data_IF_480351854803
#
_entry.id   IF_480351854803
#
_cell.length_a   1.000
_cell.length_b   1.000
_cell.length_c   1.000
_cell.angle_alpha   90.00
_cell.angle_beta   90.00
_cell.angle_gamma   90.00
#
_symmetry.space_group_name_H-M   'P 1'
#
loop_
_entity.id
_entity.type
_entity.pdbx_description
1 polymer ?
#
# COMPACT_ATOMS: atom_id res chain seq x y z
N UNK A 1 12.39 18.03 8.69
CA UNK A 1 11.88 18.45 7.61
C UNK A 1 12.61 19.62 6.89
N UNK A 2 12.70 19.08 5.89
CA UNK A 2 13.57 20.74 4.61
C UNK A 2 12.64 20.64 3.88
N UNK A 3 12.23 22.41 3.38
CA UNK A 3 11.25 22.60 2.32
C UNK A 3 11.24 23.97 1.60
N UNK A 4 10.99 24.38 0.86
CA UNK A 4 11.24 25.52 0.19
C UNK A 4 10.83 26.74 0.77
N UNK A 5 9.68 26.94 1.69
CA UNK A 5 9.17 27.74 2.13
C UNK A 5 8.41 27.10 3.88
N UNK A 6 8.78 27.23 5.09
CA UNK A 6 7.71 27.23 6.55
C UNK A 6 7.34 28.09 7.24
N UNK A 7 6.52 28.04 7.32
CA UNK A 7 5.77 29.08 8.28
C UNK A 7 5.65 28.49 9.73
N UNK A 8 5.79 28.75 10.72
CA UNK A 8 5.44 28.22 12.41
C UNK A 8 4.27 29.52 13.18
N UNK A 9 3.02 28.79 12.87
CA UNK A 9 2.06 29.71 13.74
C UNK A 9 2.23 29.34 15.25
N UNK A 10 3.11 29.88 16.16
CA UNK A 10 3.09 29.94 17.71
C UNK A 10 1.80 29.42 18.33
N UNK A 11 1.18 30.25 18.54
CA UNK A 11 -0.28 30.38 19.02
C UNK A 11 -0.81 29.23 18.79
N UNK A 12 -0.84 28.09 17.88
CA UNK A 12 -1.77 27.08 17.43
C UNK A 12 -0.68 25.78 17.35
N UNK A 13 0.61 26.27 17.78
CA UNK A 13 1.88 25.79 17.63
C UNK A 13 1.74 24.21 16.66
N UNK A 14 1.56 25.26 15.04
CA UNK A 14 1.24 24.44 13.95
C UNK A 14 2.82 24.70 12.96
N UNK A 15 3.09 23.91 12.28
CA UNK A 15 3.91 24.37 11.57
C UNK A 15 3.18 23.85 10.12
N UNK A 16 3.41 24.93 8.77
CA UNK A 16 3.45 24.67 7.48
C UNK A 16 4.45 24.65 6.47
N UNK A 17 4.60 23.77 5.82
CA UNK A 17 5.12 23.96 4.71
C UNK A 17 4.98 23.86 3.18
N UNK A 18 5.68 25.20 2.11
CA UNK A 18 4.53 24.77 1.07
C UNK A 18 5.94 24.28 -0.07
N UNK A 19 5.61 24.27 -1.13
CA UNK A 19 6.48 23.49 -2.02
C UNK A 19 7.44 22.30 -1.68
N UNK A 20 8.67 21.92 -2.51
CA UNK A 20 9.39 20.71 -1.87
C UNK A 20 9.63 20.32 -0.56
N UNK A 21 8.95 19.48 -0.18
CA UNK A 21 8.93 19.06 1.38
C UNK A 21 9.44 17.59 1.29
N UNK A 22 10.62 17.21 2.39
CA UNK A 22 11.06 16.16 2.41
C UNK A 22 11.12 16.17 4.07
N UNK A 23 10.26 14.72 4.42
CA UNK A 23 10.61 14.85 5.81
C UNK A 23 11.41 13.38 6.37
N UNK A 24 12.14 13.34 6.96
CA UNK A 24 13.04 12.26 6.97
C UNK A 24 12.66 11.90 8.60
N UNK A 25 11.89 10.06 8.54
CA UNK A 25 10.73 9.60 9.36
C UNK A 25 11.69 8.71 10.55
N UNK A 26 11.60 8.61 11.74
CA UNK A 26 12.75 7.17 12.31
C UNK A 26 12.70 6.05 11.39
N UNK A 27 13.24 5.33 11.32
CA UNK A 27 13.60 3.71 10.99
C UNK A 27 13.46 4.30 9.35
N UNK A 28 14.53 4.52 8.97
CA UNK A 28 14.99 5.40 7.22
C UNK A 28 13.82 5.50 6.68
N UNK A 29 12.68 5.81 6.92
CA UNK A 29 11.30 6.36 5.88
C UNK A 29 11.76 7.82 5.69
N UNK A 30 11.53 7.69 4.56
CA UNK A 30 11.57 9.19 3.93
C UNK A 30 10.01 9.84 2.60
N UNK A 31 9.31 10.30 3.49
CA UNK A 31 8.43 11.11 3.18
C UNK A 31 9.01 12.54 1.89
N UNK A 32 8.16 12.30 0.69
CA UNK A 32 8.29 13.34 -0.29
C UNK A 32 7.06 14.12 -0.65
N UNK A 33 6.60 15.47 -0.40
CA UNK A 33 5.53 16.05 -0.70
C UNK A 33 5.34 17.25 -1.13
N UNK A 34 4.55 17.81 -1.73
CA UNK A 34 4.61 19.61 -1.90
C UNK A 34 4.42 20.32 -0.95
N UNK A 35 3.49 20.30 0.36
CA UNK A 35 3.02 20.65 1.18
C UNK A 35 3.09 19.64 2.91
N UNK A 36 3.16 20.14 3.78
CA UNK A 36 3.02 19.40 5.07
C UNK A 36 2.11 20.38 6.24
N UNK A 37 1.33 19.59 6.55
CA UNK A 37 1.28 20.50 8.31
C UNK A 37 1.36 19.61 9.52
N UNK A 38 2.28 20.46 10.07
CA UNK A 38 2.40 19.32 11.07
C UNK A 38 1.71 20.58 12.24
N UNK A 39 0.59 19.41 13.16
CA UNK A 39 -0.31 19.64 14.49
C UNK A 39 0.37 19.55 15.67
N UNK A 40 1.81 20.36 16.10
CA UNK A 40 2.21 19.68 16.89
C UNK A 40 1.64 19.12 18.22
N UNK A 41 0.69 20.10 18.90
CA UNK A 41 0.08 19.70 20.09
C UNK A 41 -0.74 17.84 19.82
N UNK A 42 -1.23 18.21 18.55
CA UNK A 42 -2.01 16.62 18.33
C UNK A 42 -0.74 15.76 18.16
N UNK A 43 0.60 15.63 17.87
CA UNK A 43 1.26 14.68 17.51
C UNK A 43 0.99 14.50 16.30
N UNK A 44 0.38 15.47 15.03
CA UNK A 44 -0.33 14.98 13.40
C UNK A 44 0.89 15.58 12.42
N UNK A 45 1.12 15.03 11.50
CA UNK A 45 1.72 15.25 10.46
C UNK A 45 0.84 14.52 9.22
N UNK A 46 0.28 15.88 8.29
CA UNK A 46 -0.95 15.33 7.03
C UNK A 46 -0.32 16.22 6.06
N UNK A 47 -0.85 15.74 5.15
CA UNK A 47 -0.72 15.94 3.36
C UNK A 47 -1.55 15.87 2.61
N UNK A 48 -2.76 16.84 2.15
CA UNK A 48 -3.74 16.52 1.13
C UNK A 48 -3.01 16.32 -0.61
N UNK A 49 -1.76 16.81 -0.62
CA UNK A 49 -0.50 16.75 -1.83
C UNK A 49 -0.45 15.04 -2.19
N UNK A 50 -0.07 14.67 -3.71
CA UNK A 50 0.41 13.61 -3.79
C UNK A 50 2.21 13.63 -3.36
N UNK A 51 1.80 12.27 -2.14
CA UNK A 51 3.17 11.93 -1.79
C UNK A 51 3.60 10.59 -1.99
N UNK A 52 5.33 10.57 -1.96
CA UNK A 52 5.77 9.27 -2.52
C UNK A 52 6.49 9.32 -0.27
N UNK A 53 6.54 7.75 -0.16
CA UNK A 53 6.43 7.30 0.91
C UNK A 53 7.41 5.93 0.85
N UNK A 54 9.06 6.44 0.59
CA UNK A 54 9.90 5.75 0.41
C UNK A 54 10.60 4.83 1.61
N UNK A 55 11.02 3.41 1.53
CA UNK A 55 11.11 2.91 3.40
C UNK A 55 13.07 2.98 2.93
N UNK A 56 13.50 2.16 3.61
CA UNK A 56 15.00 1.38 3.70
C UNK A 56 15.86 1.30 2.71
N UNK A 57 15.11 0.25 2.21
CA UNK A 57 14.98 -0.45 0.52
C UNK A 57 14.59 0.58 -0.85
N UNK A 58 14.68 1.76 -0.52
CA UNK A 58 14.21 2.71 -1.67
C UNK A 58 12.18 2.00 -2.42
N UNK A 59 11.72 0.87 -1.81
CA UNK A 59 10.47 0.45 -2.04
C UNK A 59 9.83 1.85 -1.85
N UNK A 60 9.03 2.21 -3.16
CA UNK A 60 8.23 3.79 -3.45
C UNK A 60 6.62 3.27 -3.03
N UNK A 61 6.30 4.11 -1.80
CA UNK A 61 4.66 4.20 -1.99
C UNK A 61 4.10 5.22 -2.63
N UNK A 62 3.05 5.31 -3.53
CA UNK A 62 2.89 6.83 -3.79
C UNK A 62 1.26 6.69 -3.19
N UNK A 63 0.92 7.78 -2.82
CA UNK A 63 -0.38 8.18 -1.98
C UNK A 63 -0.61 9.51 -2.48
N UNK A 64 -2.39 9.52 -2.60
CA UNK A 64 -2.62 11.08 -3.33
C UNK A 64 -2.68 11.65 -2.19
N UNK A 65 -2.61 11.24 -0.55
CA UNK A 65 -2.81 12.22 0.94
C UNK A 65 -2.65 11.19 1.88
N UNK A 66 -1.84 11.97 2.91
CA UNK A 66 -1.39 11.14 4.54
C UNK A 66 -1.61 11.47 5.42
N UNK A 67 -1.82 10.80 6.56
CA UNK A 67 -1.89 11.47 7.67
C UNK A 67 -1.16 10.23 8.85
N UNK A 68 -0.22 11.00 9.19
CA UNK A 68 0.76 10.45 10.41
C UNK A 68 0.56 10.64 12.03
N UNK A 69 0.89 9.60 12.25
CA UNK A 69 0.32 9.91 14.14
C UNK A 69 1.82 9.77 14.43
N UNK A 70 2.54 10.96 15.12
CA UNK A 70 4.18 11.02 15.10
C UNK A 70 4.17 9.88 16.45
N UNK A 71 3.48 9.71 17.56
CA UNK A 71 3.61 9.27 18.83
C UNK A 71 3.08 7.34 18.65
N UNK A 72 2.36 7.23 17.48
CA UNK A 72 2.29 5.98 17.43
C UNK A 72 2.48 5.47 16.76
N UNK A 73 3.68 5.77 15.88
CA UNK A 73 4.09 5.85 14.47
C UNK A 73 3.48 5.25 13.26
N UNK A 74 2.13 5.57 12.93
CA UNK A 74 1.09 4.80 12.26
C UNK A 74 0.54 5.86 11.20
N UNK A 75 0.80 5.45 9.93
CA UNK A 75 0.96 6.11 8.60
C UNK A 75 -0.52 5.20 8.29
N UNK A 76 -1.37 6.31 7.66
CA UNK A 76 -2.94 6.40 6.84
C UNK A 76 -2.69 6.89 6.00
N UNK A 77 -2.74 6.79 4.60
CA UNK A 77 -2.66 6.93 3.37
C UNK A 77 -4.11 6.28 2.21
N UNK A 78 -4.90 7.17 1.57
CA UNK A 78 -5.52 6.97 0.28
C UNK A 78 -5.19 6.99 -1.02
N UNK A 79 -6.00 6.12 -1.98
CA UNK A 79 -5.56 6.02 -3.16
C UNK A 79 -3.97 5.46 -3.51
N UNK A 80 -3.24 4.38 -2.69
CA UNK A 80 -1.89 3.90 -2.84
C UNK A 80 -1.87 2.97 -3.84
N UNK A 81 -0.69 3.51 -4.20
CA UNK A 81 0.17 2.56 -5.31
C UNK A 81 1.03 2.51 -5.15
N UNK A 82 2.08 1.40 -5.00
CA UNK A 82 2.98 0.42 -4.51
C UNK A 82 3.67 -0.12 -5.75
N UNK A 83 4.90 -0.07 -5.89
CA UNK A 83 5.83 -1.40 -6.85
C UNK A 83 7.05 -1.96 -5.83
N UNK A 84 6.62 -3.06 -5.65
CA UNK A 84 7.78 -3.90 -5.14
C UNK A 84 8.90 -3.96 -5.96
N UNK A 85 10.14 -4.77 -5.55
CA UNK A 85 11.48 -4.82 -6.15
C UNK A 85 11.16 -5.95 -7.50
N UNK A 86 10.39 -6.86 -7.10
CA UNK A 86 9.54 -7.28 -8.53
C UNK A 86 8.85 -7.32 -9.45
N UNK A 87 8.42 -6.33 -9.39
CA UNK A 87 7.53 -5.17 -10.12
C UNK A 87 6.18 -5.82 -10.28
N UNK A 88 5.94 -6.10 -8.66
CA UNK A 88 4.03 -6.45 -8.91
C UNK A 88 3.48 -5.18 -8.58
N UNK A 89 2.58 -4.32 -8.88
CA UNK A 89 1.90 -3.50 -7.93
C UNK A 89 1.02 -3.76 -7.46
N UNK A 90 0.92 -3.20 -6.44
CA UNK A 90 -0.44 -3.16 -5.35
C UNK A 90 -1.05 -1.61 -5.30
N UNK A 91 -2.55 -1.70 -5.44
CA UNK A 91 -3.07 -0.70 -5.73
C UNK A 91 -4.29 -1.20 -4.26
N UNK A 92 -4.49 -0.02 -3.58
CA UNK A 92 -5.36 -0.03 -2.50
C UNK A 92 -5.97 1.62 -2.28
N UNK A 93 -7.83 1.00 -2.00
CA UNK A 93 -7.99 2.44 -1.58
C UNK A 93 -7.63 3.35 -0.71
N UNK A 94 -7.92 2.60 0.74
CA UNK A 94 -7.45 3.39 1.73
C UNK A 94 -5.95 2.29 2.39
N UNK A 95 -5.04 2.74 3.29
CA UNK A 95 -4.27 1.48 4.25
C UNK A 95 -4.09 2.27 5.40
N UNK A 96 -3.34 1.55 6.49
CA UNK A 96 -2.50 1.50 7.66
C UNK A 96 -1.56 1.14 7.75
N UNK A 97 -0.77 1.17 7.99
CA UNK A 97 0.84 1.25 7.91
C UNK A 97 1.35 1.49 9.89
N UNK A 98 1.77 0.31 10.02
CA UNK A 98 2.14 0.61 11.74
C UNK A 98 3.96 0.54 10.98
N UNK A 99 4.54 1.29 11.77
CA UNK A 99 6.28 1.33 11.30
C UNK A 99 7.32 0.98 12.75
N UNK A 100 6.39 0.69 13.90
CA UNK A 100 6.84 0.21 14.85
C UNK A 100 6.62 -1.61 14.34
N UNK A 101 6.26 -2.16 14.09
CA UNK A 101 5.90 -3.31 13.85
C UNK A 101 6.03 -3.98 12.43
N UNK A 102 5.98 -3.03 11.29
CA UNK A 102 6.15 -3.42 10.05
C UNK A 102 4.84 -4.28 9.35
N UNK A 103 3.38 -3.85 9.94
CA UNK A 103 1.89 -4.87 9.93
C UNK A 103 1.33 -2.94 8.50
N UNK A 104 0.95 -3.84 7.75
CA UNK A 104 -0.23 -3.64 6.74
C UNK A 104 -1.45 -3.62 6.57
N UNK A 105 -2.31 -2.93 7.05
CA UNK A 105 -3.71 -3.15 7.15
C UNK A 105 -4.46 -2.19 5.77
N UNK A 106 -5.01 -2.67 4.75
CA UNK A 106 -5.59 -2.34 3.33
C UNK A 106 -7.07 -2.78 3.53
N UNK A 107 -7.50 -1.64 2.22
CA UNK A 107 -8.91 -1.86 1.63
C UNK A 107 -9.10 -1.89 0.26
N UNK A 108 -10.08 -2.34 -0.30
CA UNK A 108 -10.15 -2.51 -1.48
C UNK A 108 -8.86 -3.05 -2.95
N UNK A 109 -8.34 -4.18 -2.45
CA UNK A 109 -7.24 -4.31 -3.03
C UNK A 109 -6.96 -5.22 -4.49
N UNK A 110 -6.03 -4.59 -4.91
CA UNK A 110 -5.92 -4.80 -6.19
C UNK A 110 -4.00 -5.10 -6.41
N UNK A 111 -3.79 -6.40 -6.98
CA UNK A 111 -2.51 -6.45 -6.72
C UNK A 111 -2.79 -7.57 -8.19
N UNK A 112 -1.59 -6.60 -8.76
CA UNK A 112 -0.95 -6.90 -10.06
C UNK A 112 0.38 -7.56 -10.15
N UNK A 113 0.29 -8.74 -10.46
CA UNK A 113 1.74 -9.17 -10.74
C UNK A 113 2.36 -9.42 -11.98
N UNK A 114 4.13 -9.47 -11.54
CA UNK A 114 4.83 -9.19 -12.92
C UNK A 114 4.50 -10.04 -13.51
N UNK A 115 4.37 -9.69 -15.09
CA UNK A 115 3.87 -10.49 -16.27
C UNK A 115 4.90 -12.11 -16.41
N UNK A 116 6.05 -11.75 -16.09
CA UNK A 116 6.92 -13.14 -15.90
C UNK A 116 6.89 -14.15 -14.38
N UNK A 117 5.92 -13.36 -13.76
CA UNK A 117 6.00 -14.62 -12.62
C UNK A 117 5.61 -15.93 -12.33
N UNK A 118 4.73 -16.15 -13.77
CA UNK A 118 4.32 -17.63 -13.74
C UNK A 118 4.98 -17.99 -15.30
N UNK A 119 6.46 -17.43 -15.81
CA UNK A 119 6.89 -18.21 -16.68
C UNK A 119 6.00 -18.07 -18.12
N UNK A 120 4.78 -17.32 -18.35
CA UNK A 120 4.06 -16.71 -19.82
C UNK A 120 3.92 -15.12 -19.66
N UNK A 121 4.70 -14.57 -20.65
CA UNK A 121 4.65 -13.33 -20.99
C UNK A 121 3.06 -12.37 -21.38
N UNK A 122 2.39 -13.31 -21.59
CA UNK A 122 0.90 -13.53 -22.64
C UNK A 122 -0.05 -12.94 -21.36
N UNK A 123 0.04 -13.62 -19.92
CA UNK A 123 -0.44 -13.39 -19.19
C UNK A 123 -0.46 -12.21 -18.26
N UNK A 124 -1.89 -11.93 -17.63
CA UNK A 124 -2.12 -11.02 -17.11
C UNK A 124 -2.18 -10.95 -15.18
N UNK A 125 -1.08 -11.77 -14.97
CA UNK A 125 -1.80 -12.40 -13.43
C UNK A 125 -2.27 -11.11 -12.18
N UNK A 126 -2.94 -11.43 -11.40
CA UNK A 126 -3.85 -10.05 -10.55
C UNK A 126 -5.07 -10.71 -9.61
N UNK A 127 -4.90 -10.42 -8.76
CA UNK A 127 -5.31 -10.76 -7.33
C UNK A 127 -6.37 -9.22 -6.64
N UNK A 128 -7.84 -9.53 -6.62
CA UNK A 128 -8.59 -8.45 -5.91
C UNK A 128 -8.65 -9.08 -4.81
N UNK A 129 -9.11 -8.13 -3.48
CA UNK A 129 -9.89 -8.60 -2.45
C UNK A 129 -10.23 -7.39 -1.81
N UNK A 130 -11.49 -7.33 -0.70
CA UNK A 130 -11.79 -6.87 -0.21
C UNK A 130 -10.83 -6.05 0.92
N UNK A 131 -9.90 -6.82 1.39
CA UNK A 131 -9.01 -6.42 2.36
C UNK A 131 -7.44 -7.09 2.23
N UNK A 132 -6.56 -6.47 2.73
CA UNK A 132 -5.35 -7.21 3.15
C UNK A 132 -4.42 -6.64 4.41
N UNK A 133 -4.25 -7.94 5.29
CA UNK A 133 -3.48 -7.77 6.46
C UNK A 133 -2.22 -8.53 5.91
N UNK A 134 -0.77 -7.72 6.20
CA UNK A 134 0.46 -8.26 5.82
C UNK A 134 1.37 -7.68 7.23
N UNK A 135 2.01 -9.28 7.54
CA UNK A 135 3.50 -8.46 8.36
C UNK A 135 4.74 -9.06 7.47
N UNK A 136 5.62 -9.10 8.11
CA UNK A 136 7.35 -9.77 7.90
C UNK A 136 6.53 -11.40 7.46
N UNK A 137 6.00 -12.23 7.98
CA UNK A 137 6.06 -13.46 7.91
C UNK A 137 4.65 -13.57 6.94
N UNK A 138 3.71 -13.38 7.08
CA UNK A 138 2.25 -13.26 6.64
C UNK A 138 1.71 -12.09 5.52
N UNK A 139 0.64 -12.79 5.06
CA UNK A 139 -0.06 -12.03 4.21
C UNK A 139 -1.62 -12.41 3.69
N UNK A 140 -2.55 -11.65 4.38
CA UNK A 140 -3.52 -12.49 4.56
C UNK A 140 -4.85 -10.94 3.53
N UNK A 141 -5.34 -12.20 2.29
CA UNK A 141 -6.35 -11.39 1.53
C UNK A 141 -7.62 -12.29 1.93
N UNK A 142 -9.00 -11.15 2.04
CA UNK A 142 -10.04 -11.31 2.27
C UNK A 142 -10.79 -11.48 1.06
N UNK A 143 -12.14 -12.14 0.50
CA UNK A 143 -12.67 -12.62 -0.41
C UNK A 143 -11.76 -12.04 -1.31
N UNK A 144 -10.80 -12.96 -2.05
CA UNK A 144 -9.84 -12.96 -2.53
C UNK A 144 -10.23 -13.56 -4.12
N UNK A 145 -10.05 -12.93 -5.21
CA UNK A 145 -9.99 -13.40 -6.74
C UNK A 145 -8.94 -13.15 -7.38
N UNK A 146 -8.39 -14.48 -7.38
CA UNK A 146 -7.13 -14.46 -8.52
C UNK A 146 -7.55 -15.13 -10.30
N UNK A 147 -6.59 -14.53 -11.02
CA UNK A 147 -6.79 -15.22 -12.22
C UNK A 147 -5.45 -14.56 -13.21
N UNK A 148 -4.90 -15.44 -13.88
CA UNK A 148 -3.87 -15.02 -15.07
C UNK A 148 -4.49 -14.24 -16.44
N UNK A 149 -5.69 -14.71 -16.95
CA UNK A 149 -6.17 -13.99 -18.01
C UNK A 149 -6.05 -12.72 -18.30
N UNK A 150 -5.83 -12.48 -19.69
CA UNK A 150 -5.58 -11.13 -19.74
C UNK A 150 -6.33 -10.44 -19.71
N UNK A 151 -6.12 -9.11 -19.32
CA UNK A 151 -7.10 -7.64 -18.81
C UNK A 151 -8.13 -7.13 -19.76
N UNK A 152 -7.86 -7.37 -21.05
CA UNK A 152 -8.66 -7.48 -22.22
C UNK A 152 -10.12 -8.09 -22.16
N UNK A 153 -9.87 -9.53 -21.54
CA UNK A 153 -11.27 -9.82 -21.69
C UNK A 153 -12.44 -9.63 -20.22
N UNK A 154 -13.34 -9.10 -20.33
CA UNK A 154 -14.26 -8.68 -19.95
C UNK A 154 -14.60 -9.89 -19.06
N UNK A 155 -14.42 -10.90 -19.07
CA UNK A 155 -14.82 -11.95 -18.55
C UNK A 155 -13.82 -13.01 -18.50
N UNK A 156 -12.86 -13.20 -17.73
CA UNK A 156 -11.37 -13.86 -17.75
C UNK A 156 -12.42 -15.41 -17.78
N UNK A 157 -11.78 -16.42 -18.36
CA UNK A 157 -11.85 -17.36 -18.94
C UNK A 157 -12.16 -18.55 -17.73
N UNK A 158 -11.43 -18.35 -16.68
CA UNK A 158 -11.57 -19.04 -15.19
C UNK A 158 -11.08 -17.67 -13.99
N UNK A 159 -11.56 -17.86 -12.65
CA UNK A 159 -10.75 -17.60 -11.58
C UNK A 159 -10.93 -18.55 -10.48
N UNK A 160 -10.01 -17.74 -9.57
CA UNK A 160 -9.84 -18.80 -8.12
C UNK A 160 -10.14 -18.02 -7.35
N UNK A 161 -11.76 -17.96 -6.40
CA UNK A 161 -11.99 -17.50 -5.34
C UNK A 161 -11.67 -17.83 -3.91
N UNK A 162 -12.15 -17.30 -3.06
CA UNK A 162 -11.57 -17.76 -1.94
C UNK A 162 -12.11 -16.79 -0.57
N UNK A 163 -12.96 -17.07 0.56
CA UNK A 163 -13.30 -16.24 1.54
C UNK A 163 -11.86 -15.50 2.31
N UNK A 164 -10.77 -16.50 2.01
CA UNK A 164 -9.34 -15.85 2.91
C UNK A 164 -8.05 -16.86 1.70
N UNK A 165 -7.07 -15.94 1.21
CA UNK A 165 -5.92 -16.44 1.06
C UNK A 165 -4.75 -15.77 1.75
N UNK A 166 -3.95 -17.34 2.10
CA UNK A 166 -2.84 -16.88 2.92
C UNK A 166 -1.81 -16.96 2.21
N UNK A 167 -0.59 -16.07 2.55
CA UNK A 167 0.52 -16.58 2.48
C UNK A 167 1.03 -16.33 3.33
N UNK A 168 2.13 -17.72 3.44
CA UNK A 168 3.06 -17.80 4.76
C UNK A 168 4.67 -17.41 3.79
N UNK A 169 5.17 -16.88 4.15
CA UNK A 169 6.14 -15.93 3.52
C UNK A 169 7.50 -16.98 3.59
N UNK A 170 7.39 -17.37 4.66
CA UNK A 170 8.56 -18.20 5.67
C UNK A 170 8.56 -19.61 5.22
N UNK A 171 6.79 -20.26 5.05
CA UNK A 171 7.48 -21.62 4.14
C UNK A 171 6.77 -21.68 3.07
N UNK A 172 6.91 -20.36 2.01
CA UNK A 172 6.87 -20.36 0.67
C UNK A 172 5.49 -21.19 -0.08
N UNK A 173 4.45 -21.26 1.49
CA UNK A 173 3.35 -21.74 0.88
C UNK A 173 2.01 -20.95 0.43
N UNK A 174 1.07 -20.73 -0.15
CA UNK A 174 -0.31 -20.20 -0.17
C UNK A 174 -1.57 -21.08 -0.04
N UNK A 175 -2.25 -20.32 1.50
CA UNK A 175 -3.41 -21.49 1.61
C UNK A 175 -4.73 -20.83 1.29
N UNK A 176 -5.35 -21.61 0.57
CA UNK A 176 -7.03 -21.09 0.38
C UNK A 176 -8.07 -21.35 1.34
N UNK A 177 -9.16 -20.59 1.87
CA UNK A 177 -9.70 -20.91 2.55
C UNK A 177 -11.33 -21.10 1.79
N UNK A 178 -12.22 -21.79 1.56
CA UNK A 178 -13.57 -21.97 1.37
C UNK A 178 -13.78 -22.03 -0.36
N UNK A 179 -12.25 -22.38 -0.91
CA UNK A 179 -11.88 -21.62 -2.30
C UNK A 179 -13.09 -22.33 -3.56
N UNK A 180 -13.06 -22.04 -4.98
CA UNK A 180 -13.65 -22.55 -5.69
C UNK A 180 -13.13 -22.15 -7.26
N UNK A 181 -13.18 -22.55 -7.78
CA UNK A 181 -12.52 -22.69 -9.45
C UNK A 181 -13.93 -22.21 -10.16
N UNK A 182 -13.98 -20.72 -10.43
CA UNK A 182 -14.91 -20.38 -11.75
C UNK A 182 -14.45 -20.83 -13.11
N UNK A 183 -15.19 -21.27 -13.98
CA UNK A 183 -14.97 -21.41 -15.16
C UNK A 183 -15.89 -20.77 -16.00
N UNK A 184 -15.91 -19.66 -16.97
CA UNK A 184 -17.18 -19.21 -18.22
C UNK A 184 -17.85 -18.91 -17.27
N UNK A 185 -18.25 -18.16 -16.05
CA UNK A 185 -19.04 -17.55 -15.44
C UNK A 185 -19.97 -18.88 -14.93
N UNK A 186 -19.81 -20.19 -14.60
CA UNK A 186 -20.46 -21.36 -14.21
C UNK A 186 -20.09 -21.53 -12.62
#
# INVERSE_FOLDING_TARGET
IISDKVLYKKKIEKIISSGKTQIQLADDYKIITDNIEYLKKENIIQSSSKTILLDKFNNQVNVSDFKYLTDKKLFYGNNINMTDKDKNNYLFENSMINLNNHTLLAKDVEINFSKNIFGNLDNDPRLKGTSLSANNNTTIIKNGVFTTCKKNDDCPPWSLQSSEIKHDKLKKTVNYKNAWLKIYDK
#
